data_IF_149168103818
#
_entry.id   IF_149168103818
#
_cell.length_a   1.000
_cell.length_b   1.000
_cell.length_c   1.000
_cell.angle_alpha   90.00
_cell.angle_beta   90.00
_cell.angle_gamma   90.00
#
_symmetry.space_group_name_H-M   'P 1'
#
loop_
_entity.id
_entity.type
_entity.pdbx_description
1 polymer ?
#
# COMPACT_ATOMS: atom_id res chain seq x y z
N UNK A 1 -20.71 10.93 -11.00
CA UNK A 1 -19.40 10.71 -11.66
C UNK A 1 -18.60 9.61 -12.03
N UNK A 2 -19.08 8.64 -12.14
CA UNK A 2 -18.77 7.22 -12.24
C UNK A 2 -20.05 6.20 -12.95
N UNK A 3 -19.81 5.38 -13.88
CA UNK A 3 -20.89 4.59 -14.68
C UNK A 3 -21.64 3.66 -13.56
N UNK A 4 -20.40 3.65 -12.89
CA UNK A 4 -20.71 2.25 -11.77
C UNK A 4 -21.60 2.35 -10.84
N UNK A 5 -22.27 3.93 -10.52
CA UNK A 5 -23.42 4.54 -9.92
C UNK A 5 -24.86 4.31 -10.02
N UNK A 6 -25.02 3.73 -11.87
CA UNK A 6 -26.16 4.18 -12.09
C UNK A 6 -27.68 3.04 -11.43
N UNK A 7 -26.66 1.42 -10.96
CA UNK A 7 -27.67 0.70 -10.84
C UNK A 7 -28.30 1.49 -9.21
N UNK A 8 -27.22 1.69 -8.46
CA UNK A 8 -27.97 2.36 -7.22
C UNK A 8 -29.39 3.73 -7.32
N UNK A 9 -28.81 4.37 -8.13
CA UNK A 9 -29.79 5.69 -8.87
C UNK A 9 -30.77 5.45 -9.18
N UNK A 10 -31.05 3.85 -10.24
CA UNK A 10 -31.93 3.58 -10.88
C UNK A 10 -32.87 2.82 -9.56
N UNK A 11 -32.50 2.38 -8.69
CA UNK A 11 -33.17 1.44 -7.22
C UNK A 11 -33.98 2.82 -6.62
N UNK A 12 -33.29 4.25 -6.61
CA UNK A 12 -33.80 4.72 -5.78
C UNK A 12 -34.83 5.45 -6.06
N UNK A 13 -35.08 6.11 -7.55
CA UNK A 13 -35.65 7.21 -8.72
C UNK A 13 -36.68 6.00 -8.80
N UNK A 14 -36.78 4.96 -9.32
CA UNK A 14 -38.12 3.58 -8.30
C UNK A 14 -38.85 3.54 -7.10
N UNK A 15 -37.91 3.59 -6.85
CA UNK A 15 -38.01 3.80 -4.83
C UNK A 15 -39.48 5.24 -4.44
N UNK A 16 -39.14 5.89 -5.84
CA UNK A 16 -39.91 7.50 -5.25
C UNK A 16 -38.48 8.96 -5.39
N UNK A 17 -37.22 8.55 -5.86
CA UNK A 17 -36.74 9.47 -5.42
C UNK A 17 -35.30 9.09 -5.47
N UNK A 18 -34.34 10.19 -5.34
CA UNK A 18 -33.28 9.93 -4.88
C UNK A 18 -33.20 10.09 -3.57
N UNK A 19 -33.00 9.39 -2.29
CA UNK A 19 -32.75 9.68 -0.95
C UNK A 19 -31.61 10.35 -0.17
N UNK A 20 -31.70 10.91 0.39
CA UNK A 20 -30.86 12.08 1.24
C UNK A 20 -29.51 11.38 1.23
N UNK A 21 -29.45 10.06 1.85
CA UNK A 21 -28.31 9.23 2.18
C UNK A 21 -27.34 9.17 0.39
N UNK A 22 -28.62 8.73 -0.39
CA UNK A 22 -27.45 8.94 -1.69
C UNK A 22 -27.31 9.99 -2.42
N UNK A 23 -27.65 11.13 -2.22
CA UNK A 23 -27.40 12.53 -2.40
C UNK A 23 -25.92 13.15 -1.63
N UNK A 24 -25.71 12.53 -0.26
CA UNK A 24 -24.70 12.90 0.36
C UNK A 24 -23.56 12.43 0.18
N UNK A 25 -23.97 10.69 -0.42
CA UNK A 25 -22.66 10.05 -0.76
C UNK A 25 -22.24 10.89 -2.23
N UNK A 26 -23.57 10.62 -2.83
CA UNK A 26 -23.02 11.19 -4.10
C UNK A 26 -21.87 12.71 -5.00
N UNK A 27 -22.62 13.64 -3.63
CA UNK A 27 -21.96 14.64 -3.25
C UNK A 27 -20.86 14.78 -2.99
N UNK A 28 -19.93 13.83 -1.62
CA UNK A 28 -18.84 13.08 -1.50
C UNK A 28 -17.82 13.12 -2.45
N UNK A 29 -18.38 11.94 -3.20
CA UNK A 29 -17.85 11.27 -4.39
C UNK A 29 -17.27 12.17 -5.49
N UNK A 30 -18.41 13.19 -5.74
CA UNK A 30 -17.81 14.09 -6.74
C UNK A 30 -17.33 15.41 -6.39
N UNK A 31 -17.70 15.53 -4.63
CA UNK A 31 -16.02 16.68 -4.58
C UNK A 31 -14.60 16.02 -4.83
N UNK A 32 -14.83 14.71 -4.47
CA UNK A 32 -13.71 13.90 -4.27
C UNK A 32 -12.41 13.91 -5.25
N UNK A 33 -13.77 13.64 -7.13
CA UNK A 33 -13.19 13.82 -8.17
C UNK A 33 -12.67 15.24 -8.78
N UNK A 34 -13.29 16.37 -7.97
CA UNK A 34 -12.65 17.61 -8.33
C UNK A 34 -11.85 17.67 -7.97
N UNK A 35 -11.54 17.13 -6.70
CA UNK A 35 -10.39 17.97 -5.57
C UNK A 35 -9.24 17.08 -6.76
N UNK A 36 -9.36 15.75 -6.86
CA UNK A 36 -8.46 14.83 -7.24
C UNK A 36 -7.95 15.56 -8.96
N UNK A 37 -8.89 16.22 -9.74
CA UNK A 37 -8.65 16.60 -11.20
C UNK A 37 -8.10 18.02 -11.02
N UNK A 38 -8.08 18.52 -9.93
CA UNK A 38 -7.69 20.03 -9.70
C UNK A 38 -6.40 19.76 -8.96
N UNK A 39 -5.91 18.84 -8.39
CA UNK A 39 -4.45 18.49 -7.67
C UNK A 39 -3.43 18.19 -8.64
N UNK A 40 -4.14 17.21 -9.59
CA UNK A 40 -3.75 17.07 -11.27
C UNK A 40 -3.37 18.16 -12.41
N UNK A 41 -4.24 19.11 -12.17
CA UNK A 41 -4.00 20.29 -13.30
C UNK A 41 -2.64 21.05 -12.27
N UNK A 42 -2.51 21.21 -10.92
CA UNK A 42 -1.82 21.60 -9.70
C UNK A 42 -0.28 21.28 -10.06
N UNK A 43 -0.74 19.94 -9.90
CA UNK A 43 0.96 18.78 -10.66
C UNK A 43 1.48 19.04 -11.55
N UNK A 44 0.64 19.24 -12.54
CA UNK A 44 1.23 19.47 -13.64
C UNK A 44 1.43 20.63 -14.26
N UNK A 45 0.84 21.80 -13.84
CA UNK A 45 1.50 23.26 -13.84
C UNK A 45 2.89 23.57 -13.21
N UNK A 46 3.31 22.76 -11.92
CA UNK A 46 4.34 22.83 -11.51
C UNK A 46 5.52 21.76 -11.88
N UNK A 47 5.02 20.93 -12.98
CA UNK A 47 6.18 20.18 -13.24
C UNK A 47 7.00 20.88 -14.37
N UNK A 48 8.13 20.29 -14.63
CA UNK A 48 8.90 20.70 -16.00
C UNK A 48 8.36 20.90 -17.33
N UNK A 49 7.09 20.12 -17.63
CA UNK A 49 6.68 19.98 -18.58
C UNK A 49 5.31 21.19 -18.82
N UNK A 50 5.30 21.67 -17.47
CA UNK A 50 4.28 22.93 -17.10
C UNK A 50 4.77 24.30 -17.21
N UNK A 51 5.98 24.24 -17.62
CA UNK A 51 7.37 25.49 -17.37
C UNK A 51 7.57 25.68 -16.34
N UNK A 52 7.27 24.80 -15.36
CA UNK A 52 8.30 25.05 -13.61
C UNK A 52 9.43 24.71 -13.60
N UNK A 53 9.85 25.09 -12.60
CA UNK A 53 11.14 25.04 -12.19
C UNK A 53 11.71 23.20 -12.18
N UNK A 54 12.34 22.83 -13.43
CA UNK A 54 12.40 21.55 -13.77
C UNK A 54 13.52 20.98 -12.78
N UNK A 55 14.57 22.19 -11.96
CA UNK A 55 15.81 21.58 -11.19
C UNK A 55 15.19 21.70 -9.50
N UNK A 56 13.35 21.95 -8.92
CA UNK A 56 12.80 22.01 -8.04
C UNK A 56 12.53 20.34 -8.23
N UNK A 57 12.84 19.63 -7.26
CA UNK A 57 12.54 17.78 -7.43
C UNK A 57 11.52 18.12 -5.91
N UNK A 58 11.04 19.24 -5.92
CA UNK A 58 10.11 19.45 -4.50
C UNK A 58 9.29 20.53 -4.44
N UNK A 59 7.91 20.15 -5.37
CA UNK A 59 7.12 21.68 -5.02
C UNK A 59 6.54 21.78 -4.65
N UNK A 60 6.64 22.99 -4.49
CA UNK A 60 5.48 23.88 -3.38
C UNK A 60 4.47 23.80 -2.83
N UNK A 61 3.65 23.15 -3.59
CA UNK A 61 2.79 22.11 -3.06
C UNK A 61 2.27 20.82 -3.94
N UNK A 62 2.21 19.84 -2.72
CA UNK A 62 2.17 18.71 -3.47
C UNK A 62 0.62 17.96 -2.85
N UNK A 63 -0.27 17.69 -3.76
CA UNK A 63 -1.90 17.06 -3.42
C UNK A 63 -1.31 15.64 -3.24
N UNK A 64 -1.72 14.87 -2.63
CA UNK A 64 -2.29 13.39 -2.41
C UNK A 64 -3.30 13.31 -2.40
N UNK A 65 -4.08 12.04 -2.96
CA UNK A 65 -5.49 11.41 -3.16
C UNK A 65 -5.45 10.37 -2.91
N UNK A 66 -5.90 9.71 -1.91
CA UNK A 66 -5.77 7.98 -1.38
C UNK A 66 -7.02 8.09 -1.10
N UNK A 67 -7.24 6.36 -1.78
CA UNK A 67 -8.62 5.63 -1.67
C UNK A 67 -8.31 4.40 -0.37
N UNK A 68 -9.03 4.36 0.45
CA UNK A 68 -8.89 3.12 1.48
C UNK A 68 -9.25 1.77 0.38
N UNK A 69 -7.88 1.27 0.87
CA UNK A 69 -8.12 -0.23 -0.11
C UNK A 69 -9.02 -1.32 1.16
N UNK A 70 -8.39 -1.49 2.44
CA UNK A 70 -8.70 -1.88 3.71
C UNK A 70 -8.88 -1.55 4.65
N UNK A 71 -9.32 -1.72 5.70
CA UNK A 71 -9.34 -1.69 7.01
C UNK A 71 -8.33 -2.86 7.79
N UNK A 72 -7.51 -2.09 8.55
CA UNK A 72 -6.77 -3.28 9.53
C UNK A 72 -7.48 -3.34 11.05
N UNK A 73 -6.89 -4.64 11.28
CA UNK A 73 -7.16 -5.25 12.93
C UNK A 73 -7.34 -3.75 13.88
N UNK A 74 -5.92 -3.22 13.68
CA UNK A 74 -5.52 -2.28 14.97
C UNK A 74 -4.18 -1.76 14.37
N UNK A 75 -3.67 -0.43 14.93
CA UNK A 75 -2.77 0.15 14.20
C UNK A 75 -1.41 -0.86 14.55
N UNK A 76 -0.06 0.33 15.35
CA UNK A 76 0.75 -0.06 15.60
C UNK A 76 0.41 -0.90 16.76
N UNK A 77 -0.45 -0.46 18.01
CA UNK A 77 -0.77 -1.19 18.93
C UNK A 77 -2.69 -1.75 19.01
N UNK A 78 -3.15 -2.06 20.08
CA UNK A 78 -3.69 -2.54 19.65
C UNK A 78 -5.21 -1.12 19.79
N UNK A 79 -5.12 -0.61 20.66
CA UNK A 79 -6.13 0.36 20.94
C UNK A 79 -6.05 1.63 19.75
N UNK A 80 -4.80 1.17 18.64
CA UNK A 80 -5.24 2.36 17.55
C UNK A 80 -5.45 2.09 16.60
N UNK A 81 -6.37 2.64 15.76
CA UNK A 81 -7.18 2.54 14.30
C UNK A 81 -6.45 2.72 12.78
N UNK A 82 -6.31 1.76 12.41
CA UNK A 82 -5.41 1.63 11.01
C UNK A 82 -6.74 0.98 9.48
N UNK A 83 -5.88 1.83 8.64
CA UNK A 83 -6.33 1.31 7.18
C UNK A 83 -5.09 1.62 6.12
N UNK A 84 -5.13 0.88 5.39
CA UNK A 84 -4.42 0.84 4.30
C UNK A 84 -5.13 1.79 3.18
N UNK A 85 -3.68 3.01 2.29
CA UNK A 85 -4.56 3.80 1.20
C UNK A 85 -3.54 3.46 0.01
N UNK A 86 -4.26 3.60 -1.15
CA UNK A 86 -3.89 3.75 -2.18
C UNK A 86 -3.62 4.64 -3.21
N UNK A 87 -2.90 5.57 -3.45
CA UNK A 87 -2.90 6.39 -4.72
C UNK A 87 -2.78 5.71 -6.41
N UNK A 88 -4.25 5.73 -6.74
CA UNK A 88 -4.88 4.82 -7.87
C UNK A 88 -4.56 3.77 -8.01
N UNK A 89 -3.78 2.89 -8.28
CA UNK A 89 -3.63 1.56 -8.65
C UNK A 89 -1.97 1.31 -7.97
N UNK A 90 -2.45 -0.04 -7.34
CA UNK A 90 -1.18 -0.44 -6.19
C UNK A 90 -0.28 -0.73 -7.40
N UNK A 91 0.81 0.06 -7.54
CA UNK A 91 1.87 -0.34 -7.92
C UNK A 91 2.42 -2.12 -8.05
N UNK A 92 2.61 -2.55 -9.47
CA UNK A 92 3.16 -4.08 -9.66
C UNK A 92 4.01 -4.47 -8.86
N UNK A 93 4.41 -5.65 -8.00
CA UNK A 93 5.21 -6.08 -7.25
C UNK A 93 5.49 -5.19 -5.93
N UNK A 94 4.48 -4.71 -5.54
CA UNK A 94 4.36 -3.76 -4.24
C UNK A 94 3.86 -4.37 -3.09
N UNK A 95 3.56 -4.15 -2.30
CA UNK A 95 3.08 -5.12 -1.09
C UNK A 95 1.61 -4.73 -0.55
N UNK A 96 1.13 -3.94 -1.74
CA UNK A 96 -0.17 -3.21 -1.68
C UNK A 96 -0.83 -3.89 -2.78
N UNK A 97 -0.12 -5.01 -4.10
CA UNK A 97 -0.72 -5.42 -4.76
C UNK A 97 -0.67 -7.19 -4.32
N UNK A 98 0.25 -6.75 -3.04
CA UNK A 98 -0.14 -8.51 -2.86
C UNK A 98 -1.36 -9.24 -2.54
N UNK A 99 -1.22 -10.69 -2.52
CA UNK A 99 -2.57 -11.53 -2.51
C UNK A 99 -2.11 -12.24 -1.44
N UNK A 100 -2.97 -12.21 -0.35
CA UNK A 100 -2.88 -12.81 0.95
C UNK A 100 -3.48 -14.65 0.92
N UNK A 101 -2.73 -15.59 0.48
CA UNK A 101 -3.17 -16.89 0.49
C UNK A 101 -3.82 -17.65 1.37
N UNK A 102 -3.05 -17.53 2.42
CA UNK A 102 -3.26 -17.74 3.85
C UNK A 102 -2.98 -17.50 5.07
N UNK A 103 -3.33 -17.31 6.00
CA UNK A 103 -3.52 -17.02 7.52
C UNK A 103 -4.36 -16.07 8.22
N UNK A 104 -4.09 -15.46 9.39
CA UNK A 104 -4.71 -14.21 9.45
C UNK A 104 -4.59 -13.02 8.80
N UNK A 105 -5.57 -12.47 8.74
CA UNK A 105 -5.80 -10.98 8.25
C UNK A 105 -4.09 -10.03 9.03
N UNK A 106 -3.66 -9.74 8.22
CA UNK A 106 -2.21 -8.81 8.56
C UNK A 106 -2.72 -7.56 9.83
N UNK A 107 -1.56 -7.45 10.56
CA UNK A 107 -1.53 -5.99 11.18
C UNK A 107 -0.61 -5.44 10.55
N UNK A 108 -0.88 -4.23 10.89
CA UNK A 108 -0.20 -3.06 10.41
C UNK A 108 1.41 -2.48 10.60
N UNK A 109 1.96 -3.35 11.85
CA UNK A 109 3.56 -3.98 11.84
C UNK A 109 3.44 -5.32 11.01
N UNK A 110 2.59 -6.23 10.65
CA UNK A 110 3.09 -7.15 9.52
C UNK A 110 3.40 -6.40 8.36
N UNK A 111 2.65 -5.38 7.61
CA UNK A 111 2.54 -4.57 6.56
C UNK A 111 3.84 -3.66 6.86
N UNK A 112 5.16 -3.16 7.65
CA UNK A 112 5.67 -2.89 8.10
C UNK A 112 6.84 -4.09 7.74
N UNK A 113 6.84 -4.61 8.42
CA UNK A 113 7.64 -6.20 8.36
C UNK A 113 7.85 -6.52 7.06
N UNK A 114 6.52 -6.37 6.25
CA UNK A 114 6.94 -6.90 4.77
C UNK A 114 7.22 -6.19 4.10
N UNK A 115 7.46 -4.43 4.18
CA UNK A 115 8.01 -3.83 3.17
C UNK A 115 9.27 -3.83 3.37
N UNK A 116 9.93 -3.70 4.69
CA UNK A 116 10.89 -3.83 4.71
C UNK A 116 12.06 -5.36 4.56
N UNK A 117 11.03 -6.03 4.60
CA UNK A 117 11.59 -7.82 3.91
C UNK A 117 11.61 -7.77 2.67
N UNK A 118 10.93 -6.95 1.96
CA UNK A 118 10.47 -7.36 0.33
C UNK A 118 11.71 -5.97 -0.01
N UNK A 119 12.01 -5.02 0.60
CA UNK A 119 12.85 -3.80 0.05
C UNK A 119 14.43 -4.36 0.52
N UNK A 120 14.63 -5.69 1.59
CA UNK A 120 16.31 -6.11 1.46
C UNK A 120 16.42 -6.83 0.90
N UNK A 121 15.34 -8.04 0.57
CA UNK A 121 15.74 -9.31 -0.09
C UNK A 121 15.82 -8.63 -1.41
N UNK A 122 14.90 -7.75 -2.05
CA UNK A 122 15.19 -6.86 -3.55
C UNK A 122 16.78 -6.78 -3.26
N UNK A 123 17.42 -6.36 -2.83
CA UNK A 123 18.55 -5.66 -2.90
C UNK A 123 19.34 -6.55 -3.31
N UNK A 124 19.59 -7.49 -2.45
CA UNK A 124 20.37 -8.81 -2.56
C UNK A 124 20.46 -9.80 -4.12
N UNK A 125 21.90 -9.85 -4.22
CA UNK A 125 22.01 -10.75 -5.66
C UNK A 125 22.01 -12.40 -4.90
N UNK A 126 21.64 -12.91 -6.36
CA UNK A 126 21.23 -14.62 -6.06
C UNK A 126 19.91 -14.98 -5.97
N UNK A 127 19.50 -15.88 -5.18
CA UNK A 127 18.60 -16.59 -4.46
C UNK A 127 19.07 -16.47 -3.55
N UNK A 128 18.19 -15.41 -2.82
CA UNK A 128 18.06 -14.48 -1.07
C UNK A 128 16.95 -14.66 -0.40
N UNK A 129 17.31 -14.91 0.68
CA UNK A 129 16.13 -14.80 1.75
C UNK A 129 16.60 -13.58 2.75
N UNK A 130 15.80 -12.65 3.38
CA UNK A 130 15.68 -11.58 4.54
C UNK A 130 14.77 -12.19 5.55
N UNK A 131 15.36 -11.68 6.57
CA UNK A 131 14.40 -12.28 7.95
C UNK A 131 14.41 -10.85 8.87
N UNK A 132 12.91 -9.89 9.14
CA UNK A 132 13.03 -9.15 9.59
C UNK A 132 11.99 -8.90 10.85
N UNK A 133 12.26 -8.67 11.71
CA UNK A 133 11.55 -8.48 13.29
C UNK A 133 11.68 -7.04 13.56
N UNK A 134 10.53 -6.50 13.68
CA UNK A 134 10.09 -5.05 14.12
C UNK A 134 10.83 -4.15 13.31
N UNK A 135 10.88 -3.90 11.84
CA UNK A 135 11.72 -3.22 11.00
C UNK A 135 12.92 -3.11 10.45
N UNK A 136 14.19 -4.21 11.96
CA UNK A 136 15.07 -4.89 11.68
C UNK A 136 15.49 -5.80 11.34
N UNK A 137 16.61 -5.81 10.61
CA UNK A 137 17.30 -7.00 9.98
C UNK A 137 17.65 -8.04 11.09
N UNK A 138 17.36 -9.20 11.17
CA UNK A 138 17.72 -10.47 12.08
C UNK A 138 18.95 -11.34 11.34
N UNK A 139 18.56 -11.23 10.17
CA UNK A 139 19.41 -12.97 9.29
C UNK A 139 18.80 -12.15 7.67
N UNK A 140 20.17 -12.04 7.09
CA UNK A 140 20.01 -11.88 5.30
C UNK A 140 20.94 -12.62 5.19
N UNK A 141 20.26 -13.57 4.16
CA UNK A 141 21.82 -14.54 3.10
C UNK A 141 21.10 -15.06 1.73
N UNK A 142 22.64 -14.72 1.28
CA UNK A 142 22.54 -15.41 -0.52
C UNK A 142 22.93 -16.83 -0.60
N UNK A 143 22.56 -17.34 -1.56
CA UNK A 143 23.06 -19.26 -1.42
C UNK A 143 22.84 -19.60 -2.84
N UNK A 144 23.16 -20.64 -3.49
CA UNK A 144 22.93 -21.64 -4.43
C UNK A 144 21.66 -21.89 -4.79
N UNK A 145 21.23 -22.07 -3.81
CA UNK A 145 19.63 -22.85 -3.61
C UNK A 145 18.82 -21.82 -2.15
N UNK A 146 17.68 -21.84 -2.90
CA UNK A 146 16.69 -20.75 -1.81
C UNK A 146 16.60 -21.77 -0.18
N UNK A 147 16.86 -22.90 -0.10
CA UNK A 147 17.05 -24.10 0.92
C UNK A 147 17.84 -23.34 2.41
N UNK A 148 19.58 -23.41 1.27
CA UNK A 148 20.50 -23.09 2.16
C UNK A 148 20.42 -21.71 2.56
N UNK A 149 19.95 -20.50 1.67
CA UNK A 149 19.57 -18.90 2.20
C UNK A 149 18.65 -19.20 2.93
N UNK A 150 17.72 -19.78 3.44
CA UNK A 150 16.77 -19.75 4.06
C UNK A 150 17.68 -20.01 5.72
N UNK A 151 18.21 -21.35 5.84
CA UNK A 151 18.93 -21.70 7.04
C UNK A 151 19.90 -20.38 7.63
N UNK A 152 20.51 -20.56 6.88
CA UNK A 152 22.20 -19.37 6.37
C UNK A 152 21.38 -18.09 7.46
N UNK A 153 19.71 -17.83 6.55
CA UNK A 153 19.21 -16.17 7.08
C UNK A 153 18.51 -16.37 8.25
N UNK A 154 18.04 -17.62 8.71
CA UNK A 154 17.53 -17.91 10.04
C UNK A 154 18.63 -18.01 11.21
N UNK A 155 19.98 -18.22 10.92
CA UNK A 155 21.01 -18.82 11.95
C UNK A 155 22.05 -17.04 11.77
N UNK A 156 21.55 -16.87 11.50
CA UNK A 156 21.89 -14.91 11.80
C UNK A 156 21.50 -14.71 12.99
N UNK A 157 20.63 -14.68 13.40
CA UNK A 157 20.40 -14.63 14.89
C UNK A 157 18.60 -15.08 15.19
N UNK A 158 19.06 -16.50 15.69
CA UNK A 158 17.97 -17.64 15.72
C UNK A 158 17.18 -16.90 16.76
N UNK A 159 17.26 -16.07 17.94
CA UNK A 159 16.42 -15.89 19.09
C UNK A 159 15.40 -14.91 18.23
N UNK A 160 16.23 -13.83 17.67
CA UNK A 160 15.57 -12.80 16.86
C UNK A 160 14.43 -13.60 15.85
N UNK A 161 14.87 -14.30 15.42
CA UNK A 161 14.45 -15.00 13.85
C UNK A 161 12.69 -15.31 14.20
N UNK A 162 12.70 -16.22 15.41
CA UNK A 162 11.44 -16.47 16.01
C UNK A 162 10.28 -15.55 16.13
N UNK A 163 9.44 -15.62 15.28
CA UNK A 163 8.11 -14.74 14.77
C UNK A 163 8.38 -13.85 13.84
N UNK A 164 9.54 -13.65 13.24
CA UNK A 164 9.81 -12.42 12.14
C UNK A 164 9.13 -13.24 10.90
N UNK A 165 9.29 -11.91 9.90
CA UNK A 165 8.82 -12.34 8.85
C UNK A 165 9.76 -12.36 7.72
N UNK A 166 9.77 -13.20 6.82
CA UNK A 166 10.54 -13.71 5.95
C UNK A 166 10.30 -13.55 4.48
N UNK A 167 11.16 -13.25 4.02
CA UNK A 167 10.76 -12.83 2.44
C UNK A 167 11.59 -13.28 1.49
N UNK A 168 11.33 -13.83 0.54
CA UNK A 168 12.28 -14.91 -0.64
C UNK A 168 12.13 -13.62 -1.88
N UNK A 169 13.38 -13.50 -2.78
CA UNK A 169 13.29 -12.81 -3.84
C UNK A 169 12.89 -13.56 -5.38
N UNK A 170 12.86 -14.71 -5.33
CA UNK A 170 12.63 -16.20 -6.08
C UNK A 170 11.65 -17.13 -5.63
N UNK A 171 10.74 -17.16 -6.33
CA UNK A 171 9.69 -18.76 -6.45
C UNK A 171 10.75 -19.78 -6.02
#
# INVERSE_FOLDING_TARGET
>A
TSAKQYPDILADIASGGLSTALRRRLAQEAFALTSEYDAAIAAYLSSADGEGDARDELPATKSLQLTRQRSLRYGENPHQRAAVYVEGAAPAGSLLAAEVLHGKELSYNNLLDLDAALAVVQGLPGPAVSVIKHNNPCGAATSARLADATLEALDGDPLSAFGSIVAFNRP
#
